data_IF_497696540222
#
_entry.id   IF_497696540222
#
_cell.length_a   1.000
_cell.length_b   1.000
_cell.length_c   1.000
_cell.angle_alpha   90.00
_cell.angle_beta   90.00
_cell.angle_gamma   90.00
#
_symmetry.space_group_name_H-M   'P 1'
#
loop_
_entity.id
_entity.type
_entity.pdbx_description
1 polymer ?
#
# COMPACT_ATOMS: atom_id res chain seq x y z
N UNK A 1 18.71 14.56 -23.26
CA UNK A 1 18.68 13.28 -22.16
C UNK A 1 18.02 12.24 -23.23
N UNK A 2 18.35 11.05 -22.95
CA UNK A 2 17.40 10.04 -23.51
C UNK A 2 16.34 9.57 -23.20
N UNK A 3 15.70 9.61 -24.25
CA UNK A 3 14.03 8.92 -24.39
C UNK A 3 13.92 7.33 -24.04
N UNK A 4 12.76 7.86 -22.94
CA UNK A 4 12.07 6.45 -22.23
C UNK A 4 11.43 6.15 -22.53
N UNK A 5 10.84 4.50 -22.95
CA UNK A 5 9.44 4.43 -22.86
C UNK A 5 8.96 3.72 -21.04
N UNK A 6 8.34 4.56 -20.60
CA UNK A 6 7.30 3.83 -19.21
C UNK A 6 6.27 3.63 -19.39
N UNK A 7 5.70 2.15 -18.48
CA UNK A 7 4.87 1.69 -18.43
C UNK A 7 4.43 2.31 -17.14
N UNK A 8 3.81 3.23 -17.11
CA UNK A 8 2.76 2.98 -15.78
C UNK A 8 1.37 2.42 -15.29
N UNK A 9 1.54 1.36 -14.39
CA UNK A 9 0.99 0.37 -13.80
C UNK A 9 0.31 1.06 -12.78
N UNK A 10 -0.76 0.93 -12.63
CA UNK A 10 -1.96 1.10 -11.43
C UNK A 10 -2.85 0.64 -11.62
N UNK A 11 -3.95 0.54 -9.87
CA UNK A 11 -5.09 -0.48 -9.93
C UNK A 11 -5.90 0.04 -10.53
N UNK A 12 -6.86 -0.55 -11.53
CA UNK A 12 -7.87 -0.59 -11.85
C UNK A 12 -9.50 -0.58 -11.07
N UNK A 13 -9.22 -1.57 -10.06
CA UNK A 13 -10.40 -1.46 -9.49
C UNK A 13 -11.22 -0.21 -9.18
N UNK A 14 -10.42 0.66 -8.52
CA UNK A 14 -10.97 2.12 -8.67
C UNK A 14 -12.07 2.67 -9.57
N UNK A 15 -11.65 1.92 -10.74
CA UNK A 15 -12.31 2.42 -12.27
C UNK A 15 -13.89 1.58 -11.98
N UNK A 16 -13.48 0.49 -11.47
CA UNK A 16 -14.84 -0.47 -11.24
C UNK A 16 -15.92 -0.61 -10.62
N UNK A 17 -15.80 0.23 -9.38
CA UNK A 17 -16.60 0.52 -8.01
C UNK A 17 -17.08 1.67 -7.93
N UNK A 18 -17.13 1.94 -9.36
CA UNK A 18 -18.23 3.21 -9.70
C UNK A 18 -19.70 2.82 -9.34
N UNK A 19 -20.36 2.08 -8.58
CA UNK A 19 -21.21 1.99 -8.15
C UNK A 19 -21.80 1.96 -6.95
N UNK A 20 -20.39 2.22 -5.87
CA UNK A 20 -21.26 2.75 -4.99
C UNK A 20 -21.24 4.07 -4.30
N UNK A 21 -22.14 5.06 -4.04
CA UNK A 21 -21.89 6.71 -3.99
C UNK A 21 -21.20 7.11 -2.96
N UNK A 22 -20.41 6.48 -2.67
CA UNK A 22 -19.47 7.04 -1.29
C UNK A 22 -18.18 6.87 -1.66
N UNK A 23 -17.41 6.29 -2.68
CA UNK A 23 -16.35 5.93 -3.33
C UNK A 23 -16.12 6.74 -4.11
N UNK A 24 -16.42 7.37 -5.17
CA UNK A 24 -16.69 8.10 -6.45
C UNK A 24 -15.56 8.56 -6.50
N UNK A 25 -15.58 9.63 -5.19
CA UNK A 25 -14.21 10.93 -5.08
C UNK A 25 -12.66 10.26 -4.81
N UNK A 26 -12.65 9.05 -4.13
CA UNK A 26 -10.98 8.52 -3.91
C UNK A 26 -10.64 7.71 -5.88
N UNK A 27 -12.26 7.30 -6.42
CA UNK A 27 -11.54 6.44 -8.30
C UNK A 27 -11.09 7.49 -8.73
N UNK A 28 -11.89 9.00 -9.01
CA UNK A 28 -11.56 10.15 -9.44
C UNK A 28 -10.24 10.69 -9.25
N UNK A 29 -10.07 10.95 -7.93
CA UNK A 29 -9.25 11.12 -7.55
C UNK A 29 -7.77 10.56 -8.17
N UNK A 30 -7.85 9.48 -7.77
CA UNK A 30 -6.46 8.53 -8.33
C UNK A 30 -6.30 8.60 -10.01
N UNK A 31 -7.19 8.25 -10.80
CA UNK A 31 -7.52 8.61 -12.28
C UNK A 31 -6.91 10.21 -12.23
N UNK A 32 -7.09 11.10 -11.90
CA UNK A 32 -6.81 12.58 -11.94
C UNK A 32 -5.38 12.28 -12.11
N UNK A 33 -4.72 11.79 -10.94
CA UNK A 33 -3.33 11.79 -9.88
C UNK A 33 -2.44 10.75 -11.11
N UNK A 34 -2.76 9.41 -11.46
CA UNK A 34 -2.45 9.16 -12.47
C UNK A 34 -2.06 9.78 -13.95
N UNK A 35 -3.11 10.32 -14.73
CA UNK A 35 -2.89 10.93 -16.22
C UNK A 35 -2.19 12.00 -15.44
N UNK A 36 -1.92 12.88 -14.28
CA UNK A 36 -0.95 14.07 -14.00
C UNK A 36 0.24 13.50 -14.11
N UNK A 37 0.95 12.79 -13.14
CA UNK A 37 2.10 11.75 -13.52
C UNK A 37 2.46 11.58 -14.56
N UNK A 38 1.17 10.44 -15.96
CA UNK A 38 1.76 9.94 -17.11
C UNK A 38 1.94 11.44 -18.19
N UNK A 39 0.79 12.64 -17.58
CA UNK A 39 1.12 13.99 -18.68
C UNK A 39 2.98 14.46 -18.25
N UNK A 40 3.20 14.76 -16.34
CA UNK A 40 4.61 15.11 -16.56
C UNK A 40 5.65 14.47 -16.99
N UNK A 41 5.50 13.16 -17.19
CA UNK A 41 6.44 12.30 -17.30
C UNK A 41 6.84 12.30 -18.81
N UNK A 42 5.61 12.67 -20.08
CA UNK A 42 5.41 12.87 -21.13
C UNK A 42 6.14 14.17 -21.59
N UNK A 43 6.40 15.34 -20.79
CA UNK A 43 6.57 16.56 -20.72
C UNK A 43 7.88 16.51 -20.58
N UNK A 44 8.82 15.78 -19.77
CA UNK A 44 10.13 15.58 -20.02
C UNK A 44 11.06 14.52 -21.28
N UNK A 45 9.71 14.21 -22.51
CA UNK A 45 10.18 14.09 -23.55
C UNK A 45 9.96 12.45 -23.05
N UNK A 46 9.36 11.64 -22.71
CA UNK A 46 9.20 9.92 -22.23
C UNK A 46 8.24 9.67 -23.13
N UNK A 47 8.14 7.94 -23.70
CA UNK A 47 6.62 7.72 -24.16
C UNK A 47 6.14 7.02 -23.02
N UNK A 48 4.78 7.44 -22.42
CA UNK A 48 4.25 6.71 -21.47
C UNK A 48 2.89 5.72 -21.88
N UNK A 49 3.39 4.71 -21.38
CA UNK A 49 1.99 3.76 -21.91
C UNK A 49 0.75 3.88 -20.65
N UNK A 50 -0.07 3.92 -20.11
CA UNK A 50 -0.95 3.73 -19.24
C UNK A 50 -1.54 2.19 -18.97
N UNK A 51 -1.02 1.30 -17.77
CA UNK A 51 -1.96 0.05 -17.99
C UNK A 51 -2.60 0.31 -16.83
N UNK A 52 -3.92 0.05 -16.83
CA UNK A 52 -4.79 -0.58 -16.13
C UNK A 52 -4.53 -2.06 -15.42
N UNK A 53 -4.37 -2.39 -14.13
CA UNK A 53 -4.14 -3.78 -13.82
C UNK A 53 -5.51 -3.90 -12.66
N UNK A 54 -5.83 -4.98 -13.00
CA UNK A 54 -6.78 -5.63 -11.77
C UNK A 54 -6.53 -6.42 -11.22
N UNK A 55 -6.26 -7.73 -11.00
CA UNK A 55 -6.14 -9.13 -10.81
C UNK A 55 -5.01 -10.03 -12.05
N UNK A 56 -5.40 -9.62 -13.07
CA UNK A 56 -4.90 -10.44 -14.58
C UNK A 56 -3.49 -10.11 -14.50
N UNK A 57 -2.65 -10.71 -13.97
CA UNK A 57 -1.25 -10.83 -13.75
C UNK A 57 -0.46 -10.89 -15.19
N UNK A 58 -1.27 -12.05 -15.72
CA UNK A 58 -1.32 -12.65 -17.45
C UNK A 58 -1.29 -11.26 -18.38
N UNK A 59 -2.21 -10.45 -18.00
CA UNK A 59 -2.80 -9.13 -19.31
C UNK A 59 -1.19 -8.69 -18.83
N UNK A 60 -0.93 -8.28 -17.58
CA UNK A 60 0.21 -6.94 -17.16
C UNK A 60 1.58 -7.80 -17.51
N UNK A 61 1.89 -8.74 -18.27
CA UNK A 61 3.20 -9.71 -18.57
C UNK A 61 2.96 -9.76 -20.03
N UNK A 62 1.79 -10.07 -20.42
CA UNK A 62 1.70 -9.85 -22.41
C UNK A 62 1.92 -8.09 -22.51
N UNK A 63 1.12 -7.27 -21.76
CA UNK A 63 1.79 -5.83 -21.83
C UNK A 63 2.85 -5.52 -21.99
N UNK A 64 3.57 -5.80 -20.59
CA UNK A 64 4.58 -5.51 -20.43
C UNK A 64 5.94 -5.98 -21.50
N UNK A 65 5.71 -7.45 -22.04
CA UNK A 65 6.49 -8.09 -22.84
C UNK A 65 6.30 -7.24 -24.25
N UNK A 66 5.07 -6.77 -24.71
CA UNK A 66 4.82 -6.39 -25.73
C UNK A 66 5.36 -5.04 -25.82
N UNK A 67 5.41 -4.00 -24.88
CA UNK A 67 5.89 -2.95 -24.91
C UNK A 67 7.14 -3.11 -24.54
N UNK A 68 8.03 -3.71 -23.94
CA UNK A 68 8.94 -3.55 -23.67
C UNK A 68 10.29 -2.13 -22.89
N UNK A 69 9.15 -2.17 -21.76
CA UNK A 69 9.09 -0.57 -21.50
C UNK A 69 10.80 -0.66 -20.64
N UNK A 70 11.71 0.76 -20.79
CA UNK A 70 12.96 0.78 -19.94
C UNK A 70 12.78 0.51 -18.49
N UNK A 71 11.19 1.17 -18.22
CA UNK A 71 11.43 1.29 -16.48
C UNK A 71 9.66 1.20 -16.52
N UNK A 72 9.19 0.30 -15.55
CA UNK A 72 7.84 0.12 -15.13
C UNK A 72 7.48 1.38 -13.59
N UNK A 73 7.03 2.51 -14.15
CA UNK A 73 6.51 3.32 -12.85
C UNK A 73 5.18 2.80 -12.37
N UNK A 74 5.61 2.08 -10.78
CA UNK A 74 4.75 1.66 -9.97
C UNK A 74 3.44 2.64 -9.04
N UNK A 75 2.54 2.69 -9.72
CA UNK A 75 1.09 2.96 -8.62
C UNK A 75 0.38 1.84 -8.31
N UNK A 76 1.13 1.04 -8.30
CA UNK A 76 -0.69 0.10 -8.05
C UNK A 76 -0.52 0.09 -6.16
N UNK A 77 -0.94 0.68 -5.95
CA UNK A 77 -2.01 0.15 -4.62
C UNK A 77 -2.83 -0.68 -4.43
N UNK A 78 -3.37 -1.68 -3.61
CA UNK A 78 -4.19 -2.24 -3.54
C UNK A 78 -4.96 -1.67 -2.33
N UNK A 79 -6.55 -1.80 -2.56
CA UNK A 79 -6.90 -1.85 -1.38
C UNK A 79 -8.57 -2.83 -1.26
N UNK A 80 -8.27 -3.92 -2.32
CA UNK A 80 -9.26 -4.85 -2.91
C UNK A 80 -8.62 -6.40 -2.15
N UNK A 81 -7.65 -6.55 -2.80
CA UNK A 81 -6.89 -8.14 -2.07
C UNK A 81 -5.97 -8.08 -0.71
N UNK A 82 -6.13 -6.82 -0.34
CA UNK A 82 -5.21 -7.08 0.62
C UNK A 82 -4.04 -6.17 0.94
N UNK A 83 -3.67 -6.21 1.71
CA UNK A 83 -2.09 -4.99 1.71
C UNK A 83 -1.06 -5.75 1.22
N UNK A 84 -0.86 -7.18 1.69
CA UNK A 84 0.40 -7.37 0.65
C UNK A 84 -0.18 -8.04 -0.85
N UNK A 85 -0.64 -7.43 -1.60
CA UNK A 85 -0.97 -7.80 -3.29
C UNK A 85 0.12 -6.80 -3.89
N UNK A 86 0.23 -5.46 -3.53
CA UNK A 86 0.93 -4.44 -3.84
C UNK A 86 2.39 -5.33 -3.84
N UNK A 87 2.91 -6.10 -3.07
CA UNK A 87 4.30 -6.43 -3.31
C UNK A 87 4.38 -7.45 -3.88
N UNK A 88 3.16 -8.27 -4.00
CA UNK A 88 3.26 -9.26 -5.13
C UNK A 88 3.42 -8.36 -6.17
N UNK A 89 2.76 -7.97 -6.98
CA UNK A 89 2.83 -7.06 -7.93
C UNK A 89 4.33 -6.66 -8.64
N UNK A 90 5.06 -5.95 -7.46
CA UNK A 90 6.20 -5.35 -7.49
C UNK A 90 6.87 -6.71 -8.06
N UNK A 91 6.50 -7.45 -7.04
CA UNK A 91 7.86 -8.52 -7.17
C UNK A 91 7.41 -9.48 -8.36
N UNK A 92 6.31 -9.74 -9.07
CA UNK A 92 6.42 -10.23 -10.34
C UNK A 92 6.77 -9.55 -11.69
N UNK A 93 6.60 -7.83 -11.27
CA UNK A 93 7.05 -7.13 -12.85
C UNK A 93 8.64 -7.46 -12.37
N UNK A 94 9.59 -7.12 -11.40
CA UNK A 94 10.79 -7.79 -11.16
C UNK A 94 11.18 -9.02 -11.33
N UNK A 95 10.44 -9.85 -11.25
CA UNK A 95 10.81 -11.28 -11.62
C UNK A 95 10.77 -11.51 -13.19
N UNK A 96 9.62 -10.65 -13.86
CA UNK A 96 9.65 -10.37 -15.19
C UNK A 96 11.08 -9.84 -16.28
N UNK A 97 11.95 -9.18 -15.03
CA UNK A 97 13.32 -8.63 -15.80
C UNK A 97 12.61 -6.94 -15.90
N UNK A 98 11.91 -6.78 -15.64
CA UNK A 98 11.89 -5.18 -15.80
C UNK A 98 12.26 -4.36 -14.37
N UNK A 99 13.25 -3.31 -14.75
CA UNK A 99 13.40 -1.95 -13.68
C UNK A 99 12.01 -1.82 -13.50
N UNK A 100 11.74 -1.73 -11.93
CA UNK A 100 10.58 -0.67 -11.31
C UNK A 100 10.56 0.80 -10.56
N UNK A 101 9.71 1.47 -10.49
CA UNK A 101 9.81 2.73 -9.82
C UNK A 101 9.45 2.16 -8.07
N UNK A 102 10.29 3.02 -7.03
CA UNK A 102 9.57 2.35 -5.70
C UNK A 102 10.29 1.66 -4.99
N UNK A 103 9.54 1.07 -3.90
CA UNK A 103 10.48 0.25 -2.73
C UNK A 103 10.50 -0.91 -3.43
N UNK A 104 11.21 -1.70 -3.17
CA UNK A 104 11.66 -3.28 -3.49
C UNK A 104 10.44 -4.18 -2.81
N UNK A 105 9.95 -5.18 -3.27
CA UNK A 105 8.97 -5.79 -2.85
C UNK A 105 8.71 -6.77 -1.27
N UNK A 106 9.98 -6.50 -0.98
CA UNK A 106 9.88 -6.92 0.86
C UNK A 106 9.88 -5.75 1.87
N UNK A 107 10.22 -4.48 0.69
CA UNK A 107 10.17 -2.95 1.78
C UNK A 107 8.58 -2.75 1.79
N UNK A 108 7.96 -3.27 0.65
CA UNK A 108 6.47 -2.80 0.51
C UNK A 108 5.49 -3.98 1.36
N UNK A 109 5.88 -4.87 1.50
CA UNK A 109 5.55 -5.49 2.46
C UNK A 109 5.38 -5.88 3.93
N UNK A 110 6.53 -5.34 4.07
CA UNK A 110 7.06 -4.84 5.31
C UNK A 110 6.37 -3.77 5.51
N UNK A 111 6.52 -3.08 5.40
CA UNK A 111 5.49 -1.28 5.86
C UNK A 111 4.32 -2.22 5.74
N UNK A 112 3.72 -2.85 5.40
CA UNK A 112 2.37 -2.73 5.46
C UNK A 112 1.44 -3.54 6.50
N UNK A 113 2.63 -4.28 7.32
CA UNK A 113 2.96 -4.94 8.69
C UNK A 113 3.57 -4.47 10.01
N UNK A 114 2.90 -3.19 10.05
CA UNK A 114 2.99 -2.10 11.41
C UNK A 114 3.44 -2.86 12.54
N UNK A 115 3.33 -3.45 12.69
CA UNK A 115 4.02 -4.79 14.00
C UNK A 115 5.78 -4.79 13.38
N UNK A 116 5.65 -5.49 12.69
CA UNK A 116 7.05 -5.93 12.15
C UNK A 116 7.83 -5.27 11.43
N UNK A 117 6.74 -3.96 10.73
CA UNK A 117 8.16 -2.49 10.80
C UNK A 117 8.60 -1.65 12.06
N UNK A 118 8.23 -1.91 13.28
CA UNK A 118 8.23 -1.44 14.20
C UNK A 118 9.17 -2.22 14.99
N UNK A 119 9.06 -3.05 14.95
CA UNK A 119 10.39 -4.85 15.43
C UNK A 119 11.66 -4.04 14.55
N UNK A 120 11.16 -4.41 13.53
CA UNK A 120 12.85 -4.22 12.21
C UNK A 120 13.17 -2.81 12.71
N UNK A 121 12.50 -1.67 12.73
CA UNK A 121 13.35 -0.28 13.36
C UNK A 121 13.54 -0.12 14.93
N UNK A 122 12.77 -0.90 15.96
CA UNK A 122 13.22 -0.92 17.09
C UNK A 122 14.76 -1.82 17.06
N UNK A 123 14.82 -3.13 16.26
CA UNK A 123 16.25 -3.78 15.96
C UNK A 123 17.04 -3.03 15.44
N UNK A 124 17.07 -1.64 14.14
CA UNK A 124 18.07 -1.01 14.37
C UNK A 124 18.25 0.35 14.78
N UNK A 125 18.09 0.06 16.51
CA UNK A 125 18.27 1.56 16.96
C UNK A 125 17.52 2.34 17.00
N UNK A 126 16.18 2.59 15.71
CA UNK A 126 15.58 3.44 15.21
C UNK A 126 14.30 3.96 16.47
N UNK A 127 14.24 5.16 17.48
CA UNK A 127 13.06 5.49 18.19
C UNK A 127 12.03 5.07 16.95
N UNK A 128 11.66 4.26 18.14
CA UNK A 128 9.70 4.03 17.98
C UNK A 128 8.74 4.61 19.00
N UNK A 129 7.35 4.21 18.98
CA UNK A 129 6.77 4.33 20.37
C UNK A 129 7.21 3.10 21.19
N UNK A 130 6.85 3.62 22.56
CA UNK A 130 7.82 3.03 23.23
C UNK A 130 6.52 1.46 23.97
N UNK A 131 5.71 1.45 22.92
CA UNK A 131 5.00 0.06 23.24
C UNK A 131 4.23 -0.08 21.97
N UNK A 132 4.81 -0.76 21.17
CA UNK A 132 4.15 -1.49 19.87
C UNK A 132 3.84 -2.91 19.69
N UNK A 133 2.83 -3.33 20.09
CA UNK A 133 2.64 -4.65 20.53
C UNK A 133 1.21 -5.37 19.14
N UNK A 134 1.26 -6.88 18.66
CA UNK A 134 0.74 -7.27 17.60
C UNK A 134 -0.54 -7.90 19.29
N UNK A 135 -1.70 -8.10 19.22
CA UNK A 135 -2.72 -8.58 19.41
C UNK A 135 -3.69 -9.38 18.80
N UNK A 136 -3.35 -10.64 18.44
CA UNK A 136 -4.22 -11.42 18.19
C UNK A 136 -5.75 -11.77 19.21
N UNK A 137 -5.56 -11.69 20.44
CA UNK A 137 -6.74 -12.70 21.15
C UNK A 137 -6.96 -11.58 22.55
N UNK A 138 -7.75 -11.09 22.48
CA UNK A 138 -8.38 -9.94 23.94
C UNK A 138 -7.81 -10.51 24.87
N UNK A 139 -7.23 -12.01 25.42
CA UNK A 139 -6.49 -12.61 26.46
C UNK A 139 -5.31 -12.28 26.44
N UNK A 140 -4.68 -11.68 25.54
CA UNK A 140 -3.24 -10.82 25.55
C UNK A 140 -3.22 -9.84 26.82
N UNK A 141 -3.94 -8.77 26.29
CA UNK A 141 -4.43 -7.63 27.02
C UNK A 141 -4.18 -7.91 28.94
N UNK A 142 -4.13 -9.21 28.90
CA UNK A 142 -4.07 -9.60 30.71
C UNK A 142 -2.89 -9.79 31.23
N UNK A 143 -2.42 -8.90 32.44
CA UNK A 143 -1.64 -9.26 33.00
C UNK A 143 -0.11 -7.94 32.57
N UNK A 144 -0.74 -7.41 31.53
CA UNK A 144 0.33 -6.30 31.14
C UNK A 144 -0.05 -5.08 32.07
N UNK A 145 0.62 -4.37 32.36
CA UNK A 145 0.49 -2.81 32.29
C UNK A 145 0.89 -1.81 31.37
N UNK A 146 -0.19 -1.34 30.94
CA UNK A 146 -0.19 -0.46 29.85
C UNK A 146 0.07 0.88 30.58
N UNK A 147 0.95 1.81 29.50
CA UNK A 147 1.30 3.35 29.49
C UNK A 147 -0.29 3.82 28.54
N UNK A 148 -0.53 4.50 29.10
CA UNK A 148 -1.89 5.05 28.09
C UNK A 148 -1.41 6.87 28.09
N UNK A 149 -1.86 7.57 26.88
CA UNK A 149 -2.54 6.62 26.20
C UNK A 149 -2.11 5.77 25.01
N UNK A 150 -2.94 4.79 24.43
CA UNK A 150 -2.89 4.23 23.09
C UNK A 150 -3.28 4.23 21.81
N UNK A 151 -2.99 4.00 21.10
CA UNK A 151 -3.53 4.03 19.77
C UNK A 151 -3.81 2.06 19.35
N UNK A 152 -5.42 2.34 18.81
CA UNK A 152 -5.46 1.10 18.58
C UNK A 152 -5.94 0.82 16.87
N UNK A 153 -5.16 0.19 16.51
CA UNK A 153 -5.44 0.08 14.98
C UNK A 153 -5.40 -1.26 14.38
N UNK A 154 -5.46 -1.89 13.02
CA UNK A 154 -5.27 -2.60 12.37
C UNK A 154 -3.87 -3.41 11.01
N UNK A 155 -3.45 -3.88 11.95
CA UNK A 155 -2.02 -4.31 11.91
C UNK A 155 -1.55 -3.97 10.35
N UNK A 156 -2.39 -4.81 9.50
CA UNK A 156 -2.15 -4.53 7.97
C UNK A 156 -2.74 -3.67 7.20
N UNK A 157 -3.88 -3.12 7.73
CA UNK A 157 -4.27 -2.21 7.10
C UNK A 157 -3.79 -0.50 6.84
N UNK A 158 -3.95 0.10 5.69
CA UNK A 158 -3.37 1.17 5.41
C UNK A 158 -4.39 2.62 5.12
N UNK A 159 -4.29 3.62 4.79
CA UNK A 159 -4.48 4.82 5.02
C UNK A 159 -5.65 5.15 5.89
N UNK A 160 -5.47 4.76 6.84
CA UNK A 160 -6.65 5.06 8.39
C UNK A 160 -7.47 4.30 8.24
N UNK A 161 -7.38 3.34 7.58
CA UNK A 161 -8.62 2.17 7.35
C UNK A 161 -9.05 1.86 8.88
N UNK A 162 -9.97 1.68 9.43
CA UNK A 162 -10.29 1.20 10.74
C UNK A 162 -9.77 1.93 12.09
N UNK A 163 -9.31 3.43 11.57
CA UNK A 163 -9.31 4.40 12.59
C UNK A 163 -10.24 5.23 13.04
N UNK A 164 -10.79 5.73 14.13
CA UNK A 164 -11.32 6.33 14.19
C UNK A 164 -11.03 7.65 15.56
N UNK A 165 -11.68 8.89 16.04
CA UNK A 165 -11.55 9.23 17.07
C UNK A 165 -11.77 8.40 18.21
N UNK A 166 -12.12 6.95 18.42
CA UNK A 166 -11.53 6.10 19.58
C UNK A 166 -10.94 5.24 19.16
N UNK A 167 -9.94 5.30 18.07
CA UNK A 167 -8.26 4.33 18.46
C UNK A 167 -8.02 4.93 19.35
N UNK A 168 -7.99 5.93 20.02
CA UNK A 168 -7.17 6.45 20.97
C UNK A 168 -7.87 6.21 22.15
N UNK A 169 -7.43 5.35 22.97
CA UNK A 169 -7.76 4.82 23.98
C UNK A 169 -6.68 5.16 25.12
N UNK A 170 -7.47 5.84 26.42
CA UNK A 170 -6.67 6.36 27.53
C UNK A 170 -7.21 4.95 28.82
N UNK A 171 -7.61 3.85 28.56
CA UNK A 171 -7.98 2.70 29.58
C UNK A 171 -7.69 1.63 29.17
N UNK A 172 -7.52 0.54 30.55
CA UNK A 172 -7.82 -0.98 30.35
C UNK A 172 -9.19 -1.20 29.53
N UNK A 173 -10.39 -0.40 30.08
CA UNK A 173 -11.25 -0.77 29.57
C UNK A 173 -11.70 -0.92 28.27
N UNK A 174 -11.70 0.61 27.95
CA UNK A 174 -11.49 0.97 26.75
C UNK A 174 -10.78 0.32 25.64
N UNK A 175 -9.28 -0.01 26.08
CA UNK A 175 -8.82 -0.94 24.99
C UNK A 175 -8.94 -2.49 24.77
N UNK A 176 -10.29 -3.06 26.07
CA UNK A 176 -10.62 -4.19 25.77
C UNK A 176 -11.68 -4.59 24.67
N UNK A 177 -12.36 -2.98 24.84
CA UNK A 177 -13.64 -2.60 23.76
C UNK A 177 -13.43 -2.42 22.14
N UNK A 178 -12.04 -1.70 22.29
CA UNK A 178 -11.76 -1.49 20.57
C UNK A 178 -10.88 -2.51 19.74
N UNK A 179 -10.25 -3.84 21.02
CA UNK A 179 -9.62 -4.81 20.40
C UNK A 179 -10.79 -6.01 20.24
N UNK A 180 -12.01 -6.01 20.62
CA UNK A 180 -13.49 -6.73 20.09
C UNK A 180 -13.88 -6.48 18.62
#
# INVERSE_FOLDING_TARGET
>A
MRKLRVALVYNAYADAQESAEDDQSGAAYLREMIFTIARAVRRLGHKVTVIPLTDDLNYLQRRLRRLKPHVVFNQYDDVVHGALYEMRVAAFIRMLGFPITGSPAIALGLSRHKYMAASLLQGAGVPIPGQTMLIERIGELNGRDWKFPLIVHASQEHAGIGLDRHSVVHTKAALKDKVR
#
